data_IF_820139007988
#
_entry.id   IF_820139007988
#
_cell.length_a   1.000
_cell.length_b   1.000
_cell.length_c   1.000
_cell.angle_alpha   90.00
_cell.angle_beta   90.00
_cell.angle_gamma   90.00
#
_symmetry.space_group_name_H-M   'P 1'
#
loop_
_entity.id
_entity.type
_entity.pdbx_description
1 polymer ?
#
# COMPACT_ATOMS: atom_id res chain seq x y z
N UNK A 1 26.23 -17.44 25.21
CA UNK A 1 26.10 -18.54 25.36
C UNK A 1 24.18 -19.22 25.63
N UNK A 2 23.80 -20.10 25.60
CA UNK A 2 22.14 -20.55 25.97
C UNK A 2 22.06 -20.76 27.42
N UNK A 3 21.99 -19.97 28.35
CA UNK A 3 22.28 -20.61 29.73
C UNK A 3 20.61 -19.04 30.36
N UNK A 4 20.11 -19.42 31.00
CA UNK A 4 19.64 -18.81 31.72
C UNK A 4 19.26 -18.86 33.62
N UNK A 5 18.87 -18.02 33.88
CA UNK A 5 18.68 -17.98 35.41
C UNK A 5 17.32 -17.93 36.00
N UNK A 6 16.98 -18.76 36.69
CA UNK A 6 15.78 -18.59 37.25
C UNK A 6 15.72 -18.77 38.97
N UNK A 7 14.57 -17.88 39.24
CA UNK A 7 14.34 -17.38 40.75
C UNK A 7 13.06 -18.04 41.00
N UNK A 8 12.65 -18.88 41.96
CA UNK A 8 11.32 -18.76 42.30
C UNK A 8 11.68 -19.22 44.15
N UNK A 9 11.41 -18.55 44.87
CA UNK A 9 11.16 -18.54 46.34
C UNK A 9 12.59 -18.76 47.07
N UNK A 10 12.74 -17.91 46.54
CA UNK A 10 14.23 -17.82 47.40
C UNK A 10 15.30 -18.93 46.43
N UNK A 11 14.87 -19.59 45.87
CA UNK A 11 16.14 -20.65 44.96
C UNK A 11 15.93 -20.22 44.02
N UNK A 12 17.57 -20.48 43.56
CA UNK A 12 18.06 -19.81 42.14
C UNK A 12 18.67 -21.02 41.67
N UNK A 13 18.79 -21.44 40.43
CA UNK A 13 18.79 -21.87 39.26
C UNK A 13 19.27 -21.69 38.09
N UNK A 14 20.45 -22.24 37.49
CA UNK A 14 21.08 -21.55 36.60
C UNK A 14 21.33 -22.85 35.47
N UNK A 15 21.64 -22.50 33.97
CA UNK A 15 21.31 -23.86 32.93
C UNK A 15 20.93 -23.78 31.75
N UNK A 16 21.45 -24.67 31.03
CA UNK A 16 20.75 -24.65 29.77
C UNK A 16 19.35 -25.29 29.63
N UNK A 17 19.33 -26.21 30.73
CA UNK A 17 17.87 -26.65 30.44
C UNK A 17 16.76 -25.32 31.09
N UNK A 18 17.28 -24.34 32.04
CA UNK A 18 16.22 -23.07 32.15
C UNK A 18 15.91 -22.54 30.49
N UNK A 19 17.03 -22.31 30.19
CA UNK A 19 16.73 -21.76 29.13
C UNK A 19 16.19 -22.29 28.09
N UNK A 20 16.03 -23.46 27.92
CA UNK A 20 15.28 -24.49 27.12
C UNK A 20 13.45 -23.93 27.62
N UNK A 21 13.81 -23.62 28.86
CA UNK A 21 12.36 -23.54 29.70
C UNK A 21 11.47 -22.70 29.19
N UNK A 22 12.75 -21.63 29.34
CA UNK A 22 12.50 -19.80 28.85
C UNK A 22 11.97 -19.51 27.75
N UNK A 23 13.03 -20.45 26.33
CA UNK A 23 12.42 -19.98 25.19
C UNK A 23 10.89 -21.02 24.63
N UNK A 24 10.24 -21.73 25.62
CA UNK A 24 9.55 -22.75 25.25
C UNK A 24 8.52 -21.80 25.41
N UNK A 25 8.64 -21.30 26.70
CA UNK A 25 7.58 -20.06 27.47
C UNK A 25 7.84 -18.89 26.55
N UNK A 26 8.30 -18.36 25.87
CA UNK A 26 8.73 -17.52 25.40
C UNK A 26 7.92 -17.48 23.74
N UNK A 27 8.31 -18.75 23.42
CA UNK A 27 7.31 -19.08 22.14
C UNK A 27 5.95 -19.39 21.63
N UNK A 28 5.38 -20.16 23.10
CA UNK A 28 4.34 -20.02 23.40
C UNK A 28 3.59 -18.91 23.57
N UNK A 29 4.00 -17.68 24.54
CA UNK A 29 3.81 -16.69 24.26
C UNK A 29 3.80 -15.95 22.99
N UNK A 30 4.30 -15.51 22.06
CA UNK A 30 4.64 -14.92 20.65
C UNK A 30 4.05 -15.72 20.10
N UNK A 31 3.56 -17.19 19.80
CA UNK A 31 2.44 -17.81 19.15
C UNK A 31 0.81 -16.83 19.68
N UNK A 32 0.49 -16.40 20.89
CA UNK A 32 -0.34 -15.74 20.70
C UNK A 32 -0.54 -14.77 20.27
N UNK A 33 0.43 -14.26 19.66
CA UNK A 33 0.31 -12.85 18.94
C UNK A 33 0.76 -13.29 17.55
N UNK A 34 1.37 -14.41 16.82
CA UNK A 34 0.81 -15.21 15.47
C UNK A 34 -0.76 -15.58 15.36
N UNK A 35 -1.53 -15.46 16.36
CA UNK A 35 -2.97 -16.01 16.28
C UNK A 35 -3.34 -14.55 15.74
N UNK A 36 -3.85 -14.38 14.85
CA UNK A 36 -4.05 -13.23 13.92
C UNK A 36 -5.81 -13.72 14.12
N UNK A 37 -7.09 -12.90 14.61
CA UNK A 37 -8.19 -12.94 13.97
C UNK A 37 -8.34 -13.06 12.21
N UNK A 38 -9.10 -14.42 12.05
CA UNK A 38 -9.36 -14.74 10.43
C UNK A 38 -9.80 -13.39 10.21
N UNK A 39 -9.24 -12.82 9.11
CA UNK A 39 -9.92 -11.72 8.42
C UNK A 39 -11.40 -12.44 7.95
N UNK A 40 -12.52 -11.98 8.48
CA UNK A 40 -13.90 -12.65 8.36
C UNK A 40 -14.38 -12.40 6.54
N UNK A 41 -14.35 -13.77 5.58
CA UNK A 41 -14.48 -13.93 4.58
C UNK A 41 -15.95 -13.08 4.02
N UNK A 42 -15.57 -11.84 3.08
CA UNK A 42 -16.84 -11.21 2.67
C UNK A 42 -17.83 -12.26 2.02
N UNK A 43 -18.76 -12.04 2.88
CA UNK A 43 -20.26 -12.64 2.20
C UNK A 43 -20.50 -11.87 0.81
N UNK A 44 -20.73 -12.62 0.37
CA UNK A 44 -21.25 -12.62 -1.29
C UNK A 44 -22.87 -11.32 -1.16
N UNK A 45 -22.78 -10.12 -1.83
CA UNK A 45 -24.06 -9.63 -0.96
C UNK A 45 -24.86 -10.25 -1.89
N UNK A 46 -26.49 -10.67 -1.55
CA UNK A 46 -27.82 -11.03 -2.41
C UNK A 46 -28.05 -10.41 -3.97
N UNK A 47 -27.33 -9.06 -4.14
CA UNK A 47 -27.92 -8.52 -5.17
C UNK A 47 -25.96 -8.80 -6.30
N UNK A 48 -25.59 -9.41 -5.67
CA UNK A 48 -24.40 -9.46 -6.73
C UNK A 48 -24.41 -10.10 -8.05
N UNK A 49 -23.55 -9.73 -8.91
CA UNK A 49 -23.31 -10.13 -10.03
C UNK A 49 -23.28 -11.45 -10.46
N UNK A 50 -23.63 -12.36 -11.69
CA UNK A 50 -23.53 -13.21 -12.08
C UNK A 50 -21.63 -13.64 -12.28
N UNK A 51 -21.39 -14.75 -11.49
CA UNK A 51 -20.08 -15.22 -11.22
C UNK A 51 -19.20 -14.04 -10.23
N UNK A 52 -19.49 -13.47 -9.15
CA UNK A 52 -18.53 -13.02 -7.96
C UNK A 52 -18.67 -13.92 -7.28
N UNK A 53 -19.19 -14.35 -6.78
CA UNK A 53 -19.15 -15.56 -5.83
C UNK A 53 -18.32 -16.79 -6.18
N UNK A 54 -17.93 -17.11 -7.36
CA UNK A 54 -16.79 -17.87 -7.94
C UNK A 54 -15.36 -17.30 -8.43
N UNK A 55 -15.89 -15.90 -8.35
CA UNK A 55 -14.55 -14.78 -8.42
C UNK A 55 -13.76 -15.16 -7.20
N UNK A 56 -14.35 -14.77 -6.41
CA UNK A 56 -14.12 -14.17 -4.97
C UNK A 56 -13.56 -15.82 -4.41
N UNK A 57 -14.67 -16.58 -4.65
CA UNK A 57 -14.01 -18.41 -3.78
C UNK A 57 -13.65 -18.13 -2.35
N UNK A 58 -12.71 -18.72 -1.39
CA UNK A 58 -12.57 -18.58 -0.25
C UNK A 58 -11.20 -17.61 0.28
N UNK A 59 -10.85 -17.18 -0.93
CA UNK A 59 -9.75 -16.34 -0.51
C UNK A 59 -10.07 -14.33 -0.29
N UNK A 60 -9.56 -13.90 0.66
CA UNK A 60 -9.64 -12.13 0.69
C UNK A 60 -9.15 -11.68 -0.46
N UNK A 61 -10.00 -10.77 -1.34
CA UNK A 61 -9.50 -10.25 -1.75
C UNK A 61 -8.31 -8.63 -1.08
N UNK A 62 -6.92 -9.21 -2.14
CA UNK A 62 -5.99 -8.08 -1.12
C UNK A 62 -6.67 -6.52 -2.08
N UNK A 63 -6.52 -5.95 -0.68
CA UNK A 63 -6.38 -4.81 -0.57
C UNK A 63 -5.25 -3.27 -1.66
N UNK A 64 -4.55 -4.06 -1.18
CA UNK A 64 -2.74 -3.26 -1.80
C UNK A 64 -3.04 -3.31 -3.46
N UNK A 65 -1.67 -3.16 -3.93
CA UNK A 65 -1.00 -2.89 -5.36
C UNK A 65 -1.72 -4.24 -6.01
N UNK A 66 -1.40 -5.34 -5.15
CA UNK A 66 -1.71 -6.58 -5.84
C UNK A 66 -3.34 -6.70 -6.19
N UNK A 67 -4.24 -5.49 -5.89
CA UNK A 67 -5.19 -5.69 -6.38
C UNK A 67 -5.79 -5.37 -7.84
N UNK A 68 -4.74 -4.35 -8.37
CA UNK A 68 -4.82 -4.44 -9.99
C UNK A 68 -5.10 -5.07 -10.70
N UNK A 69 -6.05 -4.66 -11.75
CA UNK A 69 -6.36 -5.30 -12.51
C UNK A 69 -5.37 -5.69 -13.89
N UNK A 70 -5.50 -7.36 -14.41
CA UNK A 70 -4.49 -8.05 -14.80
C UNK A 70 -4.45 -7.24 -16.56
N UNK A 71 -3.18 -7.33 -17.03
CA UNK A 71 -2.43 -6.54 -18.39
C UNK A 71 -3.71 -6.46 -19.20
N UNK A 72 -3.89 -7.71 -19.35
CA UNK A 72 -4.92 -8.08 -20.39
C UNK A 72 -6.16 -7.48 -20.33
N UNK A 73 -6.77 -7.30 -19.24
CA UNK A 73 -7.95 -7.20 -19.19
C UNK A 73 -8.32 -5.22 -19.56
N UNK A 74 -6.55 -4.67 -18.52
CA UNK A 74 -6.84 -3.28 -19.62
C UNK A 74 -6.29 -2.83 -20.35
N UNK A 75 -5.19 -3.82 -21.20
CA UNK A 75 -5.15 -3.33 -22.91
C UNK A 75 -6.72 -3.29 -23.41
N UNK A 76 -7.20 -4.47 -23.48
CA UNK A 76 -8.82 -4.71 -23.98
C UNK A 76 -9.41 -3.41 -23.59
N UNK A 77 -9.58 -2.90 -22.41
CA UNK A 77 -10.21 -1.60 -22.62
C UNK A 77 -9.84 0.11 -22.77
N UNK A 78 -8.31 -0.11 -22.74
CA UNK A 78 -7.83 0.80 -23.04
C UNK A 78 -7.62 1.30 -24.63
N UNK A 79 -8.28 0.17 -25.70
CA UNK A 79 -7.87 0.05 -27.25
C UNK A 79 -9.13 1.05 -27.46
N UNK A 80 -9.79 1.16 -26.65
CA UNK A 80 -11.18 1.91 -26.65
C UNK A 80 -11.16 2.87 -26.59
N UNK A 81 -10.38 3.65 -25.75
CA UNK A 81 -10.08 4.69 -25.46
C UNK A 81 -9.15 5.66 -26.76
N UNK A 82 -10.09 6.67 -26.89
CA UNK A 82 -9.40 7.63 -28.31
C UNK A 82 -8.37 8.49 -27.76
N UNK A 83 -7.12 8.58 -29.06
CA UNK A 83 -6.04 8.89 -28.84
C UNK A 83 -6.03 10.21 -28.69
N UNK A 84 -5.26 10.85 -27.59
CA UNK A 84 -5.11 12.18 -27.34
C UNK A 84 -5.18 13.48 -28.58
N UNK A 85 -5.60 14.16 -28.77
CA UNK A 85 -5.61 15.02 -29.51
C UNK A 85 -4.84 16.43 -29.52
N UNK A 86 -4.91 16.93 -28.12
CA UNK A 86 -3.86 17.61 -27.42
C UNK A 86 -2.77 17.97 -27.76
N UNK A 87 -2.31 18.68 -28.10
CA UNK A 87 -0.70 18.78 -28.59
C UNK A 87 0.10 19.00 -27.55
N UNK A 88 -0.23 19.25 -26.23
CA UNK A 88 0.56 19.25 -25.00
C UNK A 88 0.84 17.87 -24.64
N UNK A 89 -0.04 16.54 -25.22
CA UNK A 89 0.17 15.43 -24.33
C UNK A 89 1.01 14.43 -24.93
N UNK A 90 2.36 14.55 -24.24
CA UNK A 90 3.66 13.99 -24.87
C UNK A 90 3.10 11.88 -24.21
N UNK A 91 2.27 12.11 -23.59
CA UNK A 91 2.57 10.18 -23.38
C UNK A 91 0.99 9.60 -23.38
N UNK A 92 0.78 8.45 -23.82
CA UNK A 92 -0.33 7.64 -23.51
C UNK A 92 -0.17 6.65 -22.19
N UNK A 93 -1.54 6.10 -21.85
CA UNK A 93 -1.41 4.88 -21.27
C UNK A 93 -0.49 3.82 -21.17
N UNK A 94 -0.10 3.60 -19.88
CA UNK A 94 1.21 2.23 -20.17
C UNK A 94 2.54 3.06 -19.31
N UNK A 95 3.05 4.09 -19.32
CA UNK A 95 4.04 4.63 -18.12
C UNK A 95 3.50 4.60 -16.96
N UNK A 96 4.52 4.91 -15.89
CA UNK A 96 3.95 5.20 -14.48
C UNK A 96 3.14 6.54 -14.02
N UNK A 97 3.24 7.91 -14.96
CA UNK A 97 2.38 8.66 -15.09
C UNK A 97 2.14 9.45 -16.73
N UNK A 98 1.10 9.97 -16.62
CA UNK A 98 1.18 11.00 -18.10
C UNK A 98 2.16 11.92 -18.09
N UNK A 99 2.29 12.60 -19.34
CA UNK A 99 3.36 13.56 -19.48
C UNK A 99 2.41 14.62 -20.02
N UNK A 100 3.00 15.73 -19.77
CA UNK A 100 2.02 16.91 -20.21
C UNK A 100 2.95 17.95 -20.32
N UNK A 101 2.82 18.79 -21.86
CA UNK A 101 4.04 20.20 -21.67
C UNK A 101 3.65 21.61 -21.38
N UNK A 102 3.90 21.62 -20.38
CA UNK A 102 3.48 23.24 -19.84
C UNK A 102 4.27 24.26 -19.97
N UNK A 103 4.41 24.88 -21.28
CA UNK A 103 6.00 25.76 -21.68
C UNK A 103 6.71 25.29 -21.87
N UNK A 104 7.89 25.54 -21.19
CA UNK A 104 9.33 25.04 -21.72
C UNK A 104 9.49 23.82 -20.52
N UNK A 105 8.77 23.29 -19.61
CA UNK A 105 8.79 22.03 -18.69
C UNK A 105 7.75 20.99 -19.13
N UNK A 106 8.16 20.00 -18.22
CA UNK A 106 7.24 18.87 -18.69
C UNK A 106 6.22 18.67 -17.29
N UNK A 107 5.09 18.23 -17.16
CA UNK A 107 4.26 17.65 -16.08
C UNK A 107 4.05 16.88 -16.05
N UNK A 108 4.36 15.47 -15.01
CA UNK A 108 3.72 14.25 -14.53
C UNK A 108 2.36 14.37 -14.18
N UNK A 109 1.66 13.67 -14.58
CA UNK A 109 0.08 13.25 -13.37
C UNK A 109 0.18 11.71 -13.41
N UNK A 110 -0.06 11.58 -12.19
CA UNK A 110 -0.51 10.32 -11.95
C UNK A 110 -1.58 10.27 -10.92
N UNK A 111 -2.40 8.85 -10.80
CA UNK A 111 -3.60 8.44 -9.93
C UNK A 111 -3.37 7.63 -9.12
N UNK A 112 -2.89 6.96 -8.28
CA UNK A 112 -3.10 5.91 -7.66
C UNK A 112 -4.26 5.89 -6.25
N UNK A 113 -4.37 4.51 -6.28
CA UNK A 113 -5.01 4.06 -4.84
C UNK A 113 -5.08 2.58 -3.81
N UNK A 114 -5.03 2.77 -2.94
CA UNK A 114 -4.94 1.23 -2.23
C UNK A 114 -6.63 1.42 -1.76
N UNK A 115 -6.86 -0.12 -1.80
CA UNK A 115 -8.15 -0.27 -0.36
C UNK A 115 -7.53 -0.77 0.67
N UNK A 116 -8.24 -0.83 2.00
CA UNK A 116 -8.28 -1.42 3.34
C UNK A 116 -7.62 -2.75 3.28
N UNK A 117 -6.04 -2.61 3.42
CA UNK A 117 -5.48 -3.42 3.82
C UNK A 117 -4.25 -3.13 4.91
N UNK A 118 -4.82 -2.69 5.92
CA UNK A 118 -4.47 -2.53 7.00
C UNK A 118 -5.42 -1.90 8.25
N UNK A 119 -5.59 -2.35 9.27
CA UNK A 119 -6.63 -1.52 9.93
C UNK A 119 -6.11 -0.15 11.00
N UNK A 120 -4.98 0.12 10.52
CA UNK A 120 -4.57 1.90 10.84
C UNK A 120 -4.71 2.39 9.49
N UNK A 121 -5.76 3.60 9.99
CA UNK A 121 -6.02 4.77 8.60
C UNK A 121 -4.61 5.38 8.95
N UNK A 122 -3.85 5.87 9.85
CA UNK A 122 -2.74 6.80 9.59
C UNK A 122 -1.32 6.23 8.81
N UNK A 123 -1.53 4.70 8.77
CA UNK A 123 -0.12 3.90 8.32
C UNK A 123 -0.61 3.95 6.87
N UNK A 124 -1.96 3.45 6.79
CA UNK A 124 -1.79 3.16 5.10
C UNK A 124 -2.45 4.80 4.92
N UNK A 125 -2.60 5.92 4.77
CA UNK A 125 -2.37 7.20 4.51
C UNK A 125 -1.07 7.68 4.03
N UNK A 126 -0.45 7.37 4.82
CA UNK A 126 1.11 7.10 4.40
C UNK A 126 1.66 6.14 3.50
N UNK A 127 1.33 5.08 3.39
CA UNK A 127 2.09 4.14 2.80
C UNK A 127 0.50 4.61 1.26
N UNK A 128 -0.20 4.78 1.03
CA UNK A 128 -0.59 5.37 0.01
C UNK A 128 -0.25 6.68 -0.50
N UNK A 129 0.09 7.37 0.22
CA UNK A 129 0.80 8.25 -0.28
C UNK A 129 2.06 8.24 -0.86
N UNK A 130 3.00 7.51 -0.12
CA UNK A 130 4.61 7.19 -0.38
C UNK A 130 4.17 6.49 -2.08
N UNK A 131 3.07 5.42 -2.16
CA UNK A 131 3.18 4.55 -3.34
C UNK A 131 2.68 5.72 -4.88
N UNK A 132 1.58 6.45 -4.46
CA UNK A 132 1.44 7.99 -5.28
C UNK A 132 2.47 8.48 -5.70
N UNK A 133 3.31 9.00 -4.85
CA UNK A 133 4.58 9.72 -4.96
C UNK A 133 5.47 8.65 -5.73
N UNK A 134 5.61 7.89 -5.62
CA UNK A 134 6.76 7.23 -6.48
C UNK A 134 6.76 7.22 -7.78
N UNK A 135 5.16 7.04 -8.20
CA UNK A 135 5.28 7.33 -9.69
C UNK A 135 5.30 8.58 -10.66
N UNK A 136 5.58 9.75 -9.58
CA UNK A 136 6.46 10.91 -9.63
C UNK A 136 7.81 10.65 -9.92
N UNK A 137 7.94 10.43 -8.71
CA UNK A 137 9.77 10.19 -8.52
C UNK A 137 10.56 9.20 -9.64
N UNK A 138 9.32 8.13 -9.83
CA UNK A 138 10.15 6.90 -11.27
C UNK A 138 9.89 7.69 -12.36
N UNK A 139 9.07 8.37 -12.87
CA UNK A 139 9.42 9.64 -13.66
C UNK A 139 10.72 10.82 -14.12
N UNK A 140 11.28 11.04 -12.64
CA UNK A 140 12.32 11.46 -12.67
C UNK A 140 11.58 13.21 -12.40
N UNK A 141 10.57 13.56 -11.84
CA UNK A 141 10.02 14.51 -11.34
C UNK A 141 10.14 14.83 -10.06
N UNK A 142 10.07 16.36 -9.60
CA UNK A 142 9.66 16.94 -8.20
C UNK A 142 8.17 16.96 -8.31
N UNK A 143 7.90 16.43 -6.82
CA UNK A 143 6.42 16.35 -6.29
C UNK A 143 5.49 17.48 -6.46
N UNK A 144 4.28 18.33 -6.88
CA UNK A 144 4.19 19.43 -6.43
C UNK A 144 3.01 20.00 -5.98
N UNK A 145 1.97 19.39 -5.82
CA UNK A 145 0.80 19.20 -5.52
C UNK A 145 -0.35 17.55 -6.14
N UNK A 146 -0.96 17.48 -4.69
CA UNK A 146 -2.22 15.97 -4.67
C UNK A 146 -3.31 16.59 -4.44
N UNK A 147 -4.28 15.52 -4.61
CA UNK A 147 -6.13 15.93 -4.84
C UNK A 147 -5.99 14.44 -4.25
N UNK A 148 -6.59 14.32 -2.87
CA UNK A 148 -6.98 13.57 -1.96
C UNK A 148 -8.24 12.70 -2.49
N UNK A 149 -8.54 11.33 -2.64
CA UNK A 149 -9.69 10.60 -2.93
C UNK A 149 -10.16 9.55 -1.47
N UNK A 150 -10.64 9.87 -0.75
CA UNK A 150 -11.09 9.08 0.10
C UNK A 150 -12.34 8.67 0.58
N UNK A 151 -12.66 7.43 0.38
CA UNK A 151 -13.76 6.97 0.99
C UNK A 151 -13.41 6.06 2.20
N UNK A 152 -14.48 6.14 2.81
CA UNK A 152 -14.90 6.11 5.09
C UNK A 152 -15.55 5.32 4.30
N UNK A 153 -15.66 4.30 5.30
CA UNK A 153 -16.51 3.11 5.25
C UNK A 153 -17.62 3.73 6.59
N UNK A 154 -19.09 2.93 6.44
CA UNK A 154 -20.45 3.67 7.30
C UNK A 154 -20.36 3.68 8.93
N UNK A 155 -19.62 4.70 9.58
CA UNK A 155 -19.78 4.87 10.48
C UNK A 155 -20.16 5.85 11.25
N UNK A 156 -20.54 6.20 12.69
CA UNK A 156 -21.28 7.75 13.35
C UNK A 156 -20.52 8.68 12.82
N UNK A 157 -20.84 10.44 12.67
CA UNK A 157 -20.42 10.92 12.63
C UNK A 157 -18.74 11.43 12.81
N UNK A 158 -18.88 11.53 14.25
CA UNK A 158 -17.99 11.38 14.93
C UNK A 158 -16.59 10.88 14.70
N UNK A 159 -16.57 9.57 14.45
CA UNK A 159 -15.58 8.51 14.06
C UNK A 159 -15.30 9.07 13.06
N UNK A 160 -16.45 9.40 12.07
CA UNK A 160 -16.38 9.49 10.50
C UNK A 160 -14.87 10.87 10.51
N UNK A 161 -15.27 12.00 11.15
CA UNK A 161 -14.59 13.06 11.26
C UNK A 161 -13.11 12.55 11.47
N UNK A 162 -13.18 12.25 12.64
CA UNK A 162 -11.85 11.07 13.45
C UNK A 162 -11.09 10.65 12.37
N UNK A 163 -11.62 9.78 11.74
CA UNK A 163 -10.81 8.55 10.48
C UNK A 163 -10.20 9.93 9.51
N UNK A 164 -11.67 10.53 9.26
CA UNK A 164 -10.91 11.63 8.31
C UNK A 164 -9.84 12.55 8.54
N UNK A 165 -9.89 12.78 9.56
CA UNK A 165 -8.38 14.03 10.04
C UNK A 165 -7.56 13.33 10.31
N UNK A 166 -7.46 11.96 10.65
CA UNK A 166 -6.39 11.06 10.72
C UNK A 166 -5.20 10.89 9.28
N UNK A 167 -6.18 10.75 8.67
CA UNK A 167 -5.69 10.29 6.74
C UNK A 167 -5.58 11.67 6.12
N UNK A 168 -6.05 12.68 6.60
CA UNK A 168 -5.49 14.16 6.08
C UNK A 168 -4.22 14.53 6.69
N UNK A 169 -3.77 14.37 8.04
CA UNK A 169 -2.54 14.59 8.81
C UNK A 169 -2.01 14.10 8.32
N UNK A 170 -2.02 12.46 8.30
CA UNK A 170 -0.64 11.76 8.11
C UNK A 170 -0.50 12.37 6.67
N UNK A 171 -1.32 12.07 5.55
CA UNK A 171 -1.16 12.12 4.11
C UNK A 171 -0.41 13.41 4.27
N UNK A 172 -1.15 14.96 4.56
CA UNK A 172 -0.75 16.25 4.16
C UNK A 172 1.00 16.26 4.88
N UNK A 173 1.17 15.51 5.90
CA UNK A 173 2.42 15.59 6.39
C UNK A 173 3.63 14.55 5.16
N UNK A 174 3.10 13.47 4.83
CA UNK A 174 3.99 12.98 3.68
C UNK A 174 4.65 13.70 2.62
N UNK A 175 3.28 13.73 1.98
CA UNK A 175 3.29 14.94 0.65
C UNK A 175 4.10 16.67 1.40
N UNK A 176 3.68 17.06 2.17
CA UNK A 176 4.83 17.89 2.31
C UNK A 176 6.13 17.47 2.59
N UNK A 177 6.52 16.39 3.53
CA UNK A 177 8.04 16.04 3.64
C UNK A 177 8.77 15.75 1.94
N UNK A 178 7.83 15.57 0.90
CA UNK A 178 8.26 15.56 -0.19
C UNK A 178 8.37 16.50 -1.31
N UNK A 179 8.02 17.47 -0.46
CA UNK A 179 7.71 19.18 -1.28
C UNK A 179 7.07 19.08 -2.08
N UNK A 180 5.57 18.72 -1.56
CA UNK A 180 4.36 18.71 -2.16
C UNK A 180 2.93 19.38 -1.20
N UNK A 181 1.93 19.72 -1.52
CA UNK A 181 0.85 20.08 -0.69
C UNK A 181 -0.47 19.79 -1.21
N UNK A 182 -0.71 18.74 -0.35
CA UNK A 182 -2.52 18.54 -0.49
C UNK A 182 -3.48 19.60 -0.81
N UNK A 183 -3.85 20.04 -2.11
CA UNK A 183 -4.44 21.20 -2.55
C UNK A 183 -6.34 20.90 -2.62
N UNK A 184 -6.55 19.78 -1.92
CA UNK A 184 -8.02 19.44 -2.48
C UNK A 184 -8.47 17.88 -2.55
N UNK A 185 -9.55 17.35 -3.15
CA UNK A 185 -10.05 16.33 -2.76
C UNK A 185 -11.38 15.95 -3.33
N UNK A 186 -11.96 15.01 -3.24
CA UNK A 186 -13.03 14.19 -2.94
C UNK A 186 -13.49 12.93 -1.68
N UNK A 187 -14.48 13.31 -1.10
CA UNK A 187 -14.60 12.03 -0.12
C UNK A 187 -15.81 11.54 -0.12
N UNK A 188 -15.81 10.37 0.24
CA UNK A 188 -17.05 9.68 -0.06
C UNK A 188 -17.44 8.98 1.45
N UNK A 189 -18.48 8.10 0.89
CA UNK A 189 -18.93 6.74 2.20
C UNK A 189 -19.39 5.98 1.05
N UNK A 190 -18.44 4.39 1.26
CA UNK A 190 -18.40 2.98 1.04
C UNK A 190 -18.23 1.70 2.22
N UNK A 191 -17.96 0.82 0.86
CA UNK A 191 -17.94 -0.89 1.85
C UNK A 191 -16.51 -0.45 2.82
N UNK A 192 -15.48 -0.12 2.56
CA UNK A 192 -14.65 0.14 3.17
C UNK A 192 -13.52 1.29 2.71
N UNK A 193 -12.46 1.48 3.63
CA UNK A 193 -11.75 2.61 3.53
C UNK A 193 -11.32 2.25 2.33
N UNK A 194 -11.20 3.21 1.41
CA UNK A 194 -10.34 3.33 0.35
C UNK A 194 -9.49 4.90 0.52
N UNK A 195 -8.30 4.88 -0.08
CA UNK A 195 -7.12 6.19 -0.31
C UNK A 195 -6.68 6.24 -1.10
N UNK A 196 -6.86 7.13 -2.02
CA UNK A 196 -6.07 7.65 -3.40
C UNK A 196 -5.53 8.85 -3.29
N UNK A 197 -4.58 9.21 -4.32
CA UNK A 197 -4.17 10.96 -4.48
C UNK A 197 -3.73 10.66 -6.02
N UNK A 198 -4.49 11.50 -6.94
CA UNK A 198 -3.68 12.13 -8.14
C UNK A 198 -2.60 13.42 -7.86
N UNK A 199 -1.36 12.93 -7.78
CA UNK A 199 -0.26 14.05 -7.58
C UNK A 199 0.29 14.41 -9.04
N UNK A 200 0.40 15.65 -8.98
CA UNK A 200 1.39 16.25 -9.98
C UNK A 200 2.81 16.27 -9.66
N UNK A 201 3.51 16.39 -10.86
CA UNK A 201 5.22 16.45 -10.40
C UNK A 201 5.65 17.62 -11.55
N UNK A 202 6.80 18.49 -11.34
CA UNK A 202 7.07 18.87 -12.85
C UNK A 202 9.03 18.35 -13.31
N UNK A 203 9.18 18.41 -14.31
CA UNK A 203 10.28 17.87 -14.72
C UNK A 203 10.74 18.97 -15.56
N UNK A 204 11.95 18.62 -15.99
CA UNK A 204 13.03 19.17 -17.28
C UNK A 204 12.79 18.53 -18.47
N UNK A 205 13.03 17.03 -17.57
CA UNK A 205 13.27 15.60 -18.95
C UNK A 205 12.25 14.82 -17.82
N UNK A 206 11.25 13.60 -18.55
CA UNK A 206 11.04 12.40 -18.64
C UNK A 206 11.88 11.40 -18.15
N UNK A 207 11.57 10.38 -17.43
CA UNK A 207 12.16 9.13 -17.76
C UNK A 207 11.03 8.18 -17.72
N UNK A 208 11.07 7.31 -18.96
CA UNK A 208 10.37 6.75 -19.29
C UNK A 208 10.22 5.24 -18.76
N UNK A 209 9.79 3.80 -18.79
CA UNK A 209 9.91 2.60 -18.29
C UNK A 209 10.90 2.19 -19.28
N UNK A 210 10.99 2.43 -20.47
CA UNK A 210 11.84 1.68 -22.02
C UNK A 210 12.86 2.11 -21.93
N UNK A 211 13.50 1.61 -23.08
CA UNK A 211 15.12 2.32 -23.14
C UNK A 211 15.98 1.27 -22.61
N UNK A 212 16.06 0.47 -21.34
CA UNK A 212 17.02 -0.48 -21.37
C UNK A 212 17.64 -1.07 -22.55
N UNK A 213 19.04 -1.60 -22.01
CA UNK A 213 19.86 -2.08 -22.91
C UNK A 213 20.78 -3.26 -22.46
N UNK A 214 21.07 -4.11 -23.75
CA UNK A 214 21.62 -5.09 -22.92
C UNK A 214 23.14 -4.57 -22.45
N UNK A 215 23.62 -4.79 -21.24
CA UNK A 215 25.00 -4.44 -20.94
C UNK A 215 24.49 -3.34 -19.51
N UNK A 216 22.88 -3.05 -19.21
CA UNK A 216 22.90 -2.25 -18.32
C UNK A 216 22.80 -2.66 -17.23
N UNK A 217 22.79 -1.73 -16.18
CA UNK A 217 23.42 -2.77 -14.41
C UNK A 217 21.69 -2.87 -13.67
N UNK A 218 21.45 -3.96 -13.40
CA UNK A 218 19.76 -3.33 -12.51
C UNK A 218 20.60 -3.07 -11.38
N UNK A 219 19.72 -2.25 -10.98
CA UNK A 219 20.30 -2.12 -9.43
C UNK A 219 18.79 -1.90 -8.82
N UNK A 220 18.64 -2.88 -7.70
CA UNK A 220 17.78 -2.80 -6.91
C UNK A 220 18.20 -2.02 -5.43
N UNK A 221 17.39 -1.06 -4.75
CA UNK A 221 17.48 -0.39 -3.76
C UNK A 221 17.08 -0.85 -2.48
N UNK A 222 16.56 -1.67 -2.40
CA UNK A 222 16.00 -2.01 -1.36
C UNK A 222 15.57 -4.07 -1.54
N UNK A 223 15.53 -4.61 -0.55
CA UNK A 223 15.01 -5.49 -0.53
C UNK A 223 13.60 -6.11 -1.29
N UNK A 224 13.18 -7.47 -1.68
CA UNK A 224 12.41 -7.83 -2.52
C UNK A 224 11.54 -9.07 -1.48
N UNK A 225 10.16 -8.62 -1.97
CA UNK A 225 9.52 -9.76 -0.77
C UNK A 225 8.69 -8.90 0.38
N UNK A 226 8.61 -7.74 0.61
CA UNK A 226 7.41 -7.17 1.47
C UNK A 226 6.18 -7.30 1.03
N UNK A 227 5.64 -7.07 -0.04
CA UNK A 227 4.26 -7.59 -0.81
C UNK A 227 4.24 -8.62 -1.01
N UNK A 228 5.01 -9.91 -0.83
CA UNK A 228 4.72 -11.47 -0.49
C UNK A 228 4.22 -11.67 0.38
N UNK A 229 5.28 -10.62 1.49
CA UNK A 229 4.39 -11.31 3.17
C UNK A 229 3.35 -10.27 3.81
N UNK A 230 3.11 -9.25 3.27
CA UNK A 230 1.68 -8.86 3.39
C UNK A 230 0.53 -9.10 2.72
N UNK A 231 1.01 -9.86 1.60
CA UNK A 231 0.02 -10.77 0.93
C UNK A 231 -0.59 -12.05 1.55
N UNK A 232 0.60 -12.75 2.48
CA UNK A 232 0.68 -13.81 3.00
C UNK A 232 -0.13 -13.87 3.99
N UNK A 233 -0.06 -12.54 4.80
CA UNK A 233 -0.69 -12.24 5.72
C UNK A 233 -2.10 -11.95 5.60
N UNK A 234 -2.12 -11.22 4.73
CA UNK A 234 -3.97 -10.97 4.33
C UNK A 234 -4.80 -12.20 4.13
N UNK A 235 -3.85 -13.29 3.28
CA UNK A 235 -4.21 -14.75 3.48
C UNK A 235 -4.23 -15.54 4.72
N UNK A 236 -4.35 -14.98 5.87
CA UNK A 236 -4.25 -15.62 6.86
C UNK A 236 -2.69 -16.59 7.14
N UNK A 237 -1.87 -16.51 6.04
CA UNK A 237 -0.88 -17.74 6.49
C UNK A 237 0.21 -16.80 7.78
N UNK A 238 0.31 -18.14 8.54
CA UNK A 238 1.79 -17.53 9.30
C UNK A 238 2.70 -17.02 8.97
N UNK A 239 2.92 -15.96 9.32
CA UNK A 239 4.22 -14.75 9.18
C UNK A 239 4.46 -14.47 10.51
N UNK A 240 6.24 -14.66 10.69
CA UNK A 240 6.78 -14.22 11.94
C UNK A 240 6.80 -12.75 12.22
N UNK A 241 6.24 -12.14 13.51
CA UNK A 241 5.92 -10.73 13.94
C UNK A 241 7.10 -9.74 13.41
N UNK A 242 8.35 -10.32 14.10
CA UNK A 242 9.36 -9.77 13.50
C UNK A 242 9.47 -9.00 12.19
N UNK A 243 9.24 -10.41 11.25
CA UNK A 243 8.78 -9.45 9.54
C UNK A 243 7.89 -8.77 9.34
N UNK A 244 6.63 -8.72 10.27
CA UNK A 244 5.51 -7.69 9.64
C UNK A 244 6.41 -6.41 10.49
N UNK A 245 6.70 -6.30 11.73
CA UNK A 245 7.27 -4.89 12.37
C UNK A 245 8.62 -4.59 11.46
N UNK A 246 9.44 -5.21 10.69
CA UNK A 246 10.12 -4.64 9.73
C UNK A 246 9.67 -3.97 8.68
N UNK A 247 8.28 -4.83 8.03
CA UNK A 247 7.53 -4.43 6.58
C UNK A 247 7.10 -2.92 7.19
N UNK A 248 6.55 -2.93 8.44
CA UNK A 248 5.86 -1.75 8.77
C UNK A 248 6.39 -0.52 9.59
N UNK A 249 7.84 -1.07 9.20
CA UNK A 249 8.55 0.42 10.47
C UNK A 249 9.10 1.02 9.04
#
# INVERSE_FOLDING_TARGET
>A
GQAAVAEKWGLVASGSRWWRLKDRIDRTFMDKFGDYPAMTVRTVPDAATQGLAAHLGQRPLCGGCGAKLGPGVLSSALASVPLPIRSEVRSGPGDDAAVLAIGSRLQVLTTDHLRAFCNDPRLMARLTAIHALGDVWAMGAAPQVALAQVTLPPLGPELQARMLAEVMDEAGSGFRTAGADVVGGHSTEGAELTIGFTVTGMAERVIGKGGAQAGDALVLTKPLGSGTILAAEMALARVPGFLLGEIWS
#
